data_IF_476497547044
#
_entry.id   IF_476497547044
#
_cell.length_a   1.000
_cell.length_b   1.000
_cell.length_c   1.000
_cell.angle_alpha   90.00
_cell.angle_beta   90.00
_cell.angle_gamma   90.00
#
_symmetry.space_group_name_H-M   'P 1'
#
loop_
_entity.id
_entity.type
_entity.pdbx_description
1 polymer ?
#
# COMPACT_ATOMS: atom_id res chain seq x y z
N UNK A 1 34.78 -35.04 12.87
CA UNK A 1 34.08 -35.07 13.71
C UNK A 1 33.53 -32.99 13.85
N UNK A 2 34.19 -32.46 14.31
CA UNK A 2 34.39 -30.88 14.32
C UNK A 2 33.78 -30.00 13.35
N UNK A 3 34.54 -30.06 11.99
CA UNK A 3 33.35 -29.58 10.84
C UNK A 3 32.07 -29.91 10.51
N UNK A 4 32.26 -31.11 11.06
CA UNK A 4 30.36 -31.60 10.91
C UNK A 4 29.56 -31.37 11.86
N UNK A 5 29.78 -31.09 13.29
CA UNK A 5 29.06 -29.95 14.21
C UNK A 5 29.26 -28.46 13.54
N UNK A 6 30.34 -27.75 13.28
CA UNK A 6 29.59 -26.92 12.59
C UNK A 6 28.72 -26.44 11.59
N UNK A 7 28.87 -27.77 10.21
CA UNK A 7 28.36 -27.60 9.19
C UNK A 7 26.85 -27.24 10.05
N UNK A 8 27.03 -28.30 10.98
CA UNK A 8 25.03 -28.78 11.62
C UNK A 8 24.68 -27.79 12.38
N UNK A 9 25.47 -26.58 13.15
CA UNK A 9 25.38 -25.63 14.10
C UNK A 9 24.75 -24.74 12.64
N UNK A 10 25.77 -24.31 11.63
CA UNK A 10 25.62 -23.39 11.05
C UNK A 10 24.09 -23.28 9.82
N UNK A 11 23.94 -24.75 9.42
CA UNK A 11 22.72 -25.08 9.24
C UNK A 11 21.17 -24.77 10.19
N UNK A 12 21.51 -25.08 11.43
CA UNK A 12 20.18 -24.68 12.32
C UNK A 12 20.13 -23.25 12.32
N UNK A 13 21.45 -22.24 12.19
CA UNK A 13 21.77 -21.12 12.91
C UNK A 13 20.87 -20.16 11.62
N UNK A 14 20.92 -20.95 10.66
CA UNK A 14 20.36 -20.26 9.34
C UNK A 14 18.76 -20.75 9.31
N UNK A 15 18.42 -22.17 9.35
CA UNK A 15 16.81 -22.11 9.46
C UNK A 15 16.32 -21.28 10.61
N UNK A 16 16.88 -20.70 11.56
CA UNK A 16 16.42 -19.75 12.61
C UNK A 16 16.02 -18.54 12.13
N UNK A 17 17.23 -18.24 11.28
CA UNK A 17 17.08 -17.05 10.67
C UNK A 17 16.52 -16.82 9.50
N UNK A 18 16.23 -17.80 9.05
CA UNK A 18 14.77 -17.72 7.57
C UNK A 18 13.37 -18.07 8.47
N UNK A 19 13.65 -18.50 9.21
CA UNK A 19 11.78 -18.60 10.54
C UNK A 19 11.81 -17.41 10.69
N UNK A 20 12.52 -16.52 11.34
CA UNK A 20 12.67 -15.41 12.22
C UNK A 20 12.45 -14.09 10.96
N UNK A 21 12.98 -14.22 9.76
CA UNK A 21 12.50 -13.32 8.48
C UNK A 21 11.42 -13.69 7.92
N UNK A 22 10.95 -14.80 7.78
CA UNK A 22 9.65 -14.92 7.36
C UNK A 22 8.57 -14.32 8.33
N UNK A 23 8.46 -15.10 10.05
CA UNK A 23 7.71 -14.34 10.70
C UNK A 23 7.31 -12.71 10.76
N UNK A 24 8.58 -12.38 10.19
CA UNK A 24 8.81 -10.57 10.80
C UNK A 24 8.42 -10.58 8.99
N UNK A 25 8.17 -10.67 8.25
CA UNK A 25 7.91 -10.31 6.52
C UNK A 25 6.18 -10.36 6.70
N UNK A 26 5.54 -11.68 7.35
CA UNK A 26 4.42 -11.93 7.40
C UNK A 26 3.72 -11.40 8.27
N UNK A 27 4.11 -10.86 9.47
CA UNK A 27 3.23 -9.99 10.28
C UNK A 27 3.76 -8.06 9.85
N UNK A 28 4.32 -8.14 8.79
CA UNK A 28 4.39 -6.76 8.00
C UNK A 28 3.63 -6.10 7.09
N UNK A 29 3.35 -7.79 6.06
CA UNK A 29 2.58 -7.57 5.25
C UNK A 29 0.75 -7.12 5.55
N UNK A 30 0.70 -5.99 4.61
CA UNK A 30 -0.33 -5.10 4.65
C UNK A 30 -1.94 -6.18 5.04
N UNK A 31 -2.49 -6.03 5.81
CA UNK A 31 -4.13 -6.93 6.33
C UNK A 31 -4.70 -6.53 5.40
N UNK A 32 -5.39 -7.95 4.86
CA UNK A 32 -6.32 -8.21 3.71
C UNK A 32 -7.80 -6.83 4.38
N UNK A 33 -7.99 -6.00 3.00
CA UNK A 33 -8.70 -4.61 3.21
C UNK A 33 -8.58 -3.93 3.50
N UNK A 34 -6.74 -3.60 3.55
CA UNK A 34 -6.24 -2.06 3.60
C UNK A 34 -5.81 -1.77 2.90
N UNK A 35 -5.96 -2.12 1.64
CA UNK A 35 -5.85 -1.97 0.24
C UNK A 35 -7.13 -2.46 -1.09
N UNK A 36 -7.05 -1.32 -1.91
CA UNK A 36 -8.04 -1.50 -3.37
C UNK A 36 -6.96 -0.90 -4.74
N UNK A 37 -8.00 -1.52 -5.41
CA UNK A 37 -7.49 -1.57 -6.49
C UNK A 37 -8.18 -0.50 -7.68
N UNK A 38 -7.03 0.84 -7.79
CA UNK A 38 -7.76 1.55 -9.20
C UNK A 38 -7.39 1.54 -10.43
N UNK A 39 -8.06 1.42 -11.23
CA UNK A 39 -8.16 1.11 -12.93
C UNK A 39 -8.20 2.91 -13.09
N UNK A 40 -7.05 3.20 -13.52
CA UNK A 40 -6.99 4.35 -14.66
C UNK A 40 -6.68 4.03 -15.98
N UNK A 41 -7.27 5.06 -16.85
CA UNK A 41 -7.05 5.00 -18.10
C UNK A 41 -6.35 5.88 -19.43
N UNK A 42 -5.04 5.44 -19.67
CA UNK A 42 -4.46 6.60 -20.59
C UNK A 42 -4.78 7.09 -22.05
N UNK A 43 -3.94 7.90 -22.18
CA UNK A 43 -5.33 8.84 -23.57
C UNK A 43 -5.23 7.84 -25.14
N UNK A 44 -4.64 6.73 -25.27
CA UNK A 44 -4.83 5.86 -26.42
C UNK A 44 -6.58 4.50 -25.33
N UNK A 45 -7.38 5.07 -24.19
CA UNK A 45 -7.76 3.89 -23.67
C UNK A 45 -7.32 2.62 -22.90
N UNK A 46 -6.20 2.73 -23.08
CA UNK A 46 -5.37 1.59 -22.02
C UNK A 46 -5.43 1.21 -20.91
N UNK A 47 -6.10 0.15 -20.43
CA UNK A 47 -6.35 0.47 -18.60
C UNK A 47 -5.08 -0.08 -17.75
N UNK A 48 -4.84 0.71 -16.69
CA UNK A 48 -3.44 0.03 -16.10
C UNK A 48 -4.24 0.30 -14.71
N UNK A 49 -4.17 -1.00 -14.18
CA UNK A 49 -4.42 -1.63 -12.54
C UNK A 49 -3.18 -0.88 -11.47
N UNK A 50 -3.73 -0.36 -10.07
CA UNK A 50 -2.54 -0.16 -9.44
C UNK A 50 -3.13 -0.37 -8.14
N UNK A 51 -2.50 -1.49 -7.05
CA UNK A 51 -3.20 -1.55 -5.83
C UNK A 51 -2.23 -0.55 -5.08
N UNK A 52 -3.55 0.00 -4.31
CA UNK A 52 -3.10 1.14 -3.20
C UNK A 52 -3.54 0.79 -2.17
N UNK A 53 -3.23 1.53 -0.95
CA UNK A 53 -3.51 1.73 0.67
C UNK A 53 -4.81 2.20 0.28
N UNK A 54 -6.06 1.80 1.22
CA UNK A 54 -7.52 2.03 1.58
C UNK A 54 -7.52 2.77 2.67
N UNK A 55 -7.89 4.07 2.69
CA UNK A 55 -7.78 4.90 4.12
C UNK A 55 -9.59 4.88 3.78
N UNK A 56 -10.27 4.84 5.22
CA UNK A 56 -11.48 5.38 5.23
C UNK A 56 -11.82 6.42 6.67
N UNK A 57 -12.11 7.35 6.27
CA UNK A 57 -12.50 8.23 7.26
C UNK A 57 -13.72 9.41 7.04
N UNK A 58 -15.00 9.38 8.27
CA UNK A 58 -15.87 9.67 7.80
C UNK A 58 -16.88 9.40 6.59
N UNK A 59 -16.93 8.15 6.39
CA UNK A 59 -17.36 7.69 5.58
C UNK A 59 -16.78 7.36 3.65
N UNK A 60 -16.17 8.56 3.86
CA UNK A 60 -15.68 8.42 2.47
C UNK A 60 -14.15 7.43 2.42
N UNK A 61 -13.97 7.60 1.14
CA UNK A 61 -12.73 6.57 0.57
C UNK A 61 -11.71 7.21 0.28
N UNK A 62 -10.39 7.35 0.94
CA UNK A 62 -8.98 8.14 0.71
C UNK A 62 -7.67 7.37 0.15
N UNK A 63 -7.21 7.83 -1.02
CA UNK A 63 -5.79 7.17 -1.28
C UNK A 63 -4.76 7.75 -1.00
N UNK A 64 -3.94 7.38 -0.03
CA UNK A 64 -2.44 8.37 -0.41
C UNK A 64 -2.04 7.83 -1.71
N UNK A 65 -1.03 9.47 -2.54
CA UNK A 65 -0.32 9.08 -3.22
C UNK A 65 1.17 8.84 -2.89
N UNK A 66 1.67 7.89 -1.77
CA UNK A 66 2.34 7.55 -0.84
C UNK A 66 3.74 7.16 -1.93
N UNK A 67 3.07 5.97 -2.58
CA UNK A 67 3.68 4.76 -3.07
C UNK A 67 4.68 5.38 -4.48
N UNK A 68 5.55 5.14 -5.09
CA UNK A 68 6.29 4.43 -5.97
C UNK A 68 5.88 3.79 -7.15
N UNK A 69 5.93 3.81 -8.37
CA UNK A 69 5.69 4.93 -9.40
C UNK A 69 4.52 5.41 -9.03
N UNK A 70 4.32 6.74 -9.96
CA UNK A 70 3.44 7.56 -9.63
C UNK A 70 2.36 8.19 -11.00
N UNK A 71 3.15 7.01 -12.01
CA UNK A 71 1.97 7.30 -13.16
C UNK A 71 0.37 7.48 -13.26
N UNK A 72 -0.01 6.66 -12.05
CA UNK A 72 -1.29 6.58 -11.81
C UNK A 72 -2.20 7.63 -11.43
N UNK A 73 -1.05 8.61 -10.31
CA UNK A 73 -1.41 9.57 -10.05
C UNK A 73 -1.86 10.77 -10.48
N UNK A 74 -0.50 10.94 -11.74
CA UNK A 74 -0.89 12.07 -12.59
C UNK A 74 -2.21 12.05 -13.75
N UNK A 75 -2.58 10.54 -14.18
CA UNK A 75 -3.63 10.21 -15.10
C UNK A 75 -4.96 10.31 -13.92
N UNK A 76 -4.79 9.81 -12.92
CA UNK A 76 -6.00 10.42 -12.40
C UNK A 76 -6.42 12.11 -12.05
N UNK A 77 -5.22 13.03 -12.26
CA UNK A 77 -5.40 14.51 -12.17
C UNK A 77 -5.98 14.69 -13.39
N UNK A 78 -5.25 14.15 -14.54
CA UNK A 78 -5.82 14.22 -15.95
C UNK A 78 -7.29 14.05 -16.06
N UNK A 79 -7.62 12.57 -15.68
CA UNK A 79 -8.84 11.88 -16.32
C UNK A 79 -9.13 11.53 -14.57
N UNK A 80 -10.17 12.36 -14.08
CA UNK A 80 -10.57 12.05 -12.85
C UNK A 80 -11.70 11.02 -12.46
N UNK A 81 -12.20 10.25 -13.25
CA UNK A 81 -13.11 8.87 -13.95
C UNK A 81 -11.85 7.74 -13.63
N UNK A 82 -12.42 7.07 -12.58
CA UNK A 82 -11.29 6.00 -12.11
C UNK A 82 -12.19 4.59 -11.96
N UNK A 83 -12.38 3.50 -12.12
CA UNK A 83 -13.06 2.08 -11.74
C UNK A 83 -12.09 2.13 -10.32
N UNK A 84 -12.90 1.34 -9.74
CA UNK A 84 -11.95 1.03 -7.98
C UNK A 84 -12.76 -0.15 -7.98
N UNK A 85 -12.12 -1.45 -7.49
CA UNK A 85 -12.17 -2.75 -7.08
C UNK A 85 -11.77 -2.99 -5.60
N UNK A 86 -12.76 -2.80 -5.20
CA UNK A 86 -13.01 -3.58 -3.40
C UNK A 86 -13.68 -4.69 -3.55
N UNK A 87 -12.96 -5.46 -2.46
CA UNK A 87 -13.64 -6.62 -2.01
C UNK A 87 -13.78 -7.61 -3.07
N UNK A 88 -13.73 -7.36 -4.12
CA UNK A 88 -13.63 -8.20 -5.09
C UNK A 88 -14.85 -7.70 -6.46
N UNK A 89 -15.89 -6.29 -5.34
CA UNK A 89 -16.63 -5.53 -6.58
C UNK A 89 -15.92 -4.19 -7.35
N UNK A 90 -16.01 -4.26 -8.39
CA UNK A 90 -15.55 -3.36 -9.00
C UNK A 90 -16.68 -2.11 -9.30
N UNK A 91 -16.53 -0.53 -9.09
CA UNK A 91 -17.51 0.33 -9.89
C UNK A 91 -16.80 1.35 -10.00
N UNK A 92 -17.27 2.75 -10.47
CA UNK A 92 -17.03 3.25 -11.29
C UNK A 92 -17.27 4.55 -10.29
N UNK A 93 -15.90 5.57 -10.11
CA UNK A 93 -15.92 6.74 -9.20
C UNK A 93 -15.11 7.68 -9.75
N UNK A 94 -15.25 9.06 -9.44
CA UNK A 94 -14.51 10.10 -9.96
C UNK A 94 -14.27 10.43 -8.61
N UNK A 95 -12.45 10.62 -9.09
CA UNK A 95 -11.14 10.99 -8.19
C UNK A 95 -11.04 12.53 -7.70
N UNK A 96 -11.21 12.63 -6.37
CA UNK A 96 -11.15 14.71 -6.18
C UNK A 96 -9.90 14.68 -5.57
N UNK A 97 -8.82 15.38 -5.63
CA UNK A 97 -7.62 16.08 -4.93
C UNK A 97 -7.99 16.55 -3.93
N UNK A 98 -7.86 16.45 -2.63
CA UNK A 98 -7.91 16.71 -1.42
C UNK A 98 -6.33 17.89 -1.30
N UNK A 99 -6.49 19.02 -0.71
CA UNK A 99 -6.10 20.43 -0.70
C UNK A 99 -4.59 19.76 0.24
N UNK A 100 -3.77 20.38 -0.50
CA UNK A 100 -2.50 19.98 0.50
C UNK A 100 -2.62 20.79 1.71
N UNK A 101 -2.58 20.25 3.22
CA UNK A 101 -2.53 21.51 4.02
C UNK A 101 -3.86 21.69 4.32
N UNK A 102 -4.74 21.50 3.71
CA UNK A 102 -6.20 21.68 4.25
C UNK A 102 -6.25 20.85 5.66
N UNK A 103 -7.75 21.50 5.92
CA UNK A 103 -8.51 20.62 7.23
C UNK A 103 -8.59 18.81 7.07
N UNK A 104 -9.17 18.91 5.52
CA UNK A 104 -9.58 17.30 5.73
C UNK A 104 -7.86 16.75 5.52
N UNK A 105 -7.28 17.21 4.51
CA UNK A 105 -5.74 16.33 4.66
C UNK A 105 -5.35 15.98 5.61
N UNK A 106 -5.18 17.14 7.12
CA UNK A 106 -5.07 17.26 8.19
C UNK A 106 -5.67 15.47 9.06
N UNK A 107 -7.03 16.20 8.85
CA UNK A 107 -7.63 15.00 9.14
C UNK A 107 -7.57 13.85 8.91
N UNK A 108 -7.32 13.29 7.43
CA UNK A 108 -7.16 11.94 7.27
C UNK A 108 -5.62 11.92 7.51
N UNK A 109 -4.65 12.46 7.08
CA UNK A 109 -3.05 12.24 7.88
C UNK A 109 -3.55 11.74 8.93
N UNK A 110 -4.11 12.49 10.03
CA UNK A 110 -3.87 12.06 11.81
C UNK A 110 -4.98 10.42 11.43
N UNK A 111 -5.47 10.07 10.42
CA UNK A 111 -5.82 8.55 10.56
C UNK A 111 -4.79 7.50 10.14
N UNK A 112 -3.89 8.27 9.26
CA UNK A 112 -2.83 6.89 8.94
C UNK A 112 -1.84 6.49 10.43
N UNK A 113 -1.72 5.24 10.21
CA UNK A 113 -0.70 4.78 11.52
C UNK A 113 0.76 5.49 11.62
N UNK A 114 0.84 6.63 12.27
CA UNK A 114 2.42 7.43 12.50
C UNK A 114 3.48 6.10 12.29
N UNK A 115 4.09 6.34 10.98
CA UNK A 115 5.49 5.57 10.76
C UNK A 115 6.06 5.63 11.70
N UNK A 116 6.95 5.01 12.86
CA UNK A 116 7.80 5.32 13.97
C UNK A 116 8.52 5.77 13.08
N UNK A 117 9.59 7.15 13.32
CA UNK A 117 10.83 7.83 12.79
C UNK A 117 9.99 9.34 12.04
N UNK A 118 8.46 10.07 12.32
CA UNK A 118 8.33 11.35 11.86
C UNK A 118 8.15 12.21 12.94
N UNK A 119 9.20 12.29 14.19
CA UNK A 119 9.00 13.13 15.06
C UNK A 119 10.29 13.58 14.86
N UNK A 120 10.15 15.39 14.59
CA UNK A 120 10.55 16.31 14.64
C UNK A 120 12.35 16.36 14.53
#
# INVERSE_FOLDING_TARGET
MKILKGIAVALMVYVAVVAAFESMIGTLQPQAGSTLVITTRSDDGSAHDRVVSRLESGGQLYVAANHWPRAWYHRLLAKPDVQVTLDGQTGDYRAVAVEAGGEEHLRVAGTIPSRPGSAS
#
